data_IF_739687641791
#
_entry.id   IF_739687641791
#
_cell.length_a   1.000
_cell.length_b   1.000
_cell.length_c   1.000
_cell.angle_alpha   90.00
_cell.angle_beta   90.00
_cell.angle_gamma   90.00
#
_symmetry.space_group_name_H-M   'P 1'
#
loop_
_entity.id
_entity.type
_entity.pdbx_description
1 polymer ?
#
# COMPACT_ATOMS: atom_id res chain seq x y z
N UNK A 1 -15.85 -19.19 -7.92
CA UNK A 1 -15.68 -20.26 -6.77
C UNK A 1 -13.80 -21.22 -7.28
N UNK A 2 -13.19 -20.52 -6.20
CA UNK A 2 -11.92 -20.94 -6.31
C UNK A 2 -11.83 -21.60 -5.19
N UNK A 3 -11.47 -22.92 -5.40
CA UNK A 3 -10.90 -24.29 -4.77
C UNK A 3 -9.68 -23.71 -3.49
N UNK A 4 -9.98 -23.63 -2.57
CA UNK A 4 -8.96 -23.23 -1.15
C UNK A 4 -8.47 -24.20 -1.36
N UNK A 5 -7.14 -24.26 -2.18
CA UNK A 5 -6.14 -25.22 -2.02
C UNK A 5 -5.40 -24.74 -0.65
N UNK A 6 -4.75 -25.96 -0.02
CA UNK A 6 -3.86 -25.21 1.62
C UNK A 6 -2.74 -24.61 0.99
N UNK A 7 -2.35 -23.62 1.28
CA UNK A 7 -0.93 -23.26 1.37
C UNK A 7 -0.10 -24.04 1.22
N UNK A 8 1.51 -23.93 0.61
CA UNK A 8 2.01 -24.76 0.51
C UNK A 8 3.08 -24.32 1.63
N UNK A 9 3.76 -25.42 2.62
CA UNK A 9 4.91 -25.27 3.34
C UNK A 9 6.21 -24.64 2.46
N UNK A 10 6.84 -23.14 2.67
CA UNK A 10 7.85 -22.70 2.06
C UNK A 10 9.07 -23.51 2.54
N UNK A 11 9.52 -23.62 1.33
CA UNK A 11 11.48 -24.30 1.57
C UNK A 11 12.24 -23.68 2.56
N UNK A 12 13.12 -24.24 2.94
CA UNK A 12 14.41 -23.54 4.00
C UNK A 12 14.83 -22.18 3.31
N UNK A 13 14.12 -21.43 3.82
CA UNK A 13 14.72 -19.89 3.09
C UNK A 13 16.09 -19.42 4.23
N UNK A 14 16.47 -18.79 3.92
CA UNK A 14 17.51 -18.21 4.51
C UNK A 14 17.46 -16.90 5.46
N UNK A 15 16.68 -16.28 4.94
CA UNK A 15 15.47 -15.22 5.73
C UNK A 15 14.11 -15.36 5.79
N UNK A 16 12.99 -15.14 6.60
CA UNK A 16 11.84 -15.10 5.97
C UNK A 16 11.60 -13.26 6.34
N UNK A 17 11.09 -12.38 4.93
CA UNK A 17 10.79 -11.67 5.40
C UNK A 17 10.28 -10.66 4.41
N UNK A 18 8.90 -10.27 4.37
CA UNK A 18 8.33 -8.77 3.87
C UNK A 18 9.18 -7.92 2.94
N UNK A 19 9.61 -7.68 1.83
CA UNK A 19 10.57 -6.46 1.16
C UNK A 19 10.03 -5.26 1.65
N UNK A 20 8.86 -4.56 1.20
CA UNK A 20 8.37 -3.32 1.36
C UNK A 20 6.96 -3.72 2.82
N UNK A 21 7.01 -3.75 3.96
CA UNK A 21 6.06 -4.27 5.10
C UNK A 21 5.19 -2.93 5.16
N UNK A 22 5.22 -1.43 4.57
CA UNK A 22 4.71 -0.35 4.96
C UNK A 22 4.20 -0.40 4.06
N UNK A 23 4.00 -0.83 3.27
CA UNK A 23 3.46 -0.60 1.51
C UNK A 23 4.00 0.98 0.85
N UNK A 24 3.03 1.68 -0.39
CA UNK A 24 3.79 2.64 -0.42
C UNK A 24 2.38 3.85 0.61
N UNK A 25 3.04 4.66 0.57
CA UNK A 25 2.45 5.95 1.39
C UNK A 25 1.40 7.22 0.50
N UNK A 26 -0.02 6.17 0.87
CA UNK A 26 -0.93 7.02 -0.11
C UNK A 26 -1.06 9.01 -0.25
N UNK A 27 -0.69 9.13 -1.48
CA UNK A 27 -0.82 10.76 -1.79
C UNK A 27 -2.18 11.34 -1.36
N UNK A 28 -2.54 12.19 -0.35
CA UNK A 28 -3.89 12.39 -0.12
C UNK A 28 -4.75 13.21 -1.41
N UNK A 29 -3.91 14.43 -2.00
CA UNK A 29 -4.10 14.87 -3.01
C UNK A 29 -4.32 14.43 -4.59
N UNK A 30 -3.92 13.04 -5.16
CA UNK A 30 -3.81 12.40 -6.12
C UNK A 30 -5.03 12.40 -6.74
N UNK A 31 -5.91 12.05 -5.94
CA UNK A 31 -7.53 11.22 -6.17
C UNK A 31 -8.03 12.25 -6.38
N UNK A 32 -7.88 13.83 -5.49
CA UNK A 32 -8.73 14.96 -5.56
C UNK A 32 -8.54 15.19 -7.13
N UNK A 33 -7.13 15.38 -7.38
CA UNK A 33 -6.49 16.37 -8.71
C UNK A 33 -6.59 15.07 -10.27
N UNK A 34 -7.08 14.04 -10.08
CA UNK A 34 -7.71 13.11 -10.74
C UNK A 34 -9.03 13.14 -11.14
N UNK A 35 -9.43 13.86 -9.93
CA UNK A 35 -11.06 13.91 -10.40
C UNK A 35 -10.87 15.53 -10.75
N UNK A 36 -10.04 16.41 -10.74
CA UNK A 36 -10.29 17.35 -11.76
C UNK A 36 -10.05 17.18 -13.53
N UNK A 37 -8.83 16.57 -13.26
CA UNK A 37 -9.10 16.20 -14.85
C UNK A 37 -10.14 15.53 -15.47
N UNK A 38 -10.86 14.75 -14.52
CA UNK A 38 -11.99 14.00 -15.46
C UNK A 38 -13.25 15.08 -15.47
N UNK A 39 -13.26 15.94 -14.23
CA UNK A 39 -14.29 17.46 -14.88
C UNK A 39 -13.67 18.14 -16.37
N UNK A 40 -12.98 18.08 -16.02
CA UNK A 40 -12.47 19.33 -17.24
C UNK A 40 -12.27 18.30 -18.64
N UNK A 41 -11.97 17.08 -18.76
CA UNK A 41 -12.22 15.83 -19.71
C UNK A 41 -13.64 15.91 -20.44
N UNK A 42 -14.80 16.13 -18.95
CA UNK A 42 -16.03 15.75 -19.30
C UNK A 42 -16.89 17.21 -19.72
N UNK A 43 -16.53 18.42 -19.36
CA UNK A 43 -17.35 19.68 -18.63
C UNK A 43 -16.60 20.07 -19.38
N UNK A 44 -15.22 20.22 -19.88
CA UNK A 44 -14.95 20.95 -20.56
C UNK A 44 -13.84 22.00 -19.64
N UNK A 45 -12.67 22.91 -20.23
CA UNK A 45 -11.89 23.72 -19.40
C UNK A 45 -12.73 24.48 -18.25
N UNK A 46 -12.32 24.71 -17.11
CA UNK A 46 -12.86 25.99 -16.20
C UNK A 46 -14.17 26.17 -16.48
N UNK A 47 -14.93 25.31 -16.42
CA UNK A 47 -16.43 25.55 -16.12
C UNK A 47 -16.88 25.43 -14.61
N UNK A 48 -18.02 26.17 -14.38
CA UNK A 48 -18.47 26.40 -13.10
C UNK A 48 -18.91 25.08 -12.63
N UNK A 49 -19.18 23.63 -12.95
CA UNK A 49 -19.37 22.93 -12.64
C UNK A 49 -18.43 22.09 -12.20
N UNK A 50 -17.15 22.44 -12.27
CA UNK A 50 -16.27 21.94 -11.57
C UNK A 50 -15.33 22.73 -10.50
N UNK A 51 -15.95 23.85 -10.09
CA UNK A 51 -15.33 24.99 -9.03
C UNK A 51 -15.58 24.15 -7.77
N UNK A 52 -15.94 23.17 -7.41
CA UNK A 52 -16.60 22.18 -6.23
C UNK A 52 -15.25 21.39 -6.07
N UNK A 53 -14.52 20.94 -6.79
CA UNK A 53 -13.53 19.64 -7.10
C UNK A 53 -12.26 20.70 -7.59
N UNK A 54 -11.63 21.90 -7.86
CA UNK A 54 -10.93 22.53 -7.82
C UNK A 54 -10.88 23.26 -6.43
N UNK A 55 -11.94 23.46 -5.45
CA UNK A 55 -11.94 24.01 -4.54
C UNK A 55 -11.47 23.23 -3.12
N UNK A 56 -11.42 21.53 -3.31
CA UNK A 56 -11.30 20.48 -2.77
C UNK A 56 -9.62 20.19 -2.86
N UNK A 57 -9.62 20.65 -3.96
CA UNK A 57 -7.51 20.14 -4.24
C UNK A 57 -7.10 21.16 -3.47
N UNK A 58 -7.24 22.37 -3.49
CA UNK A 58 -6.45 23.52 -3.42
C UNK A 58 -6.54 23.19 -1.69
N UNK A 59 -7.68 23.20 -1.12
CA UNK A 59 -7.72 22.87 0.72
C UNK A 59 -6.84 21.46 0.61
N UNK A 60 -6.84 20.83 0.09
CA UNK A 60 -5.80 19.41 0.05
C UNK A 60 -4.21 19.83 0.33
N UNK A 61 -3.77 20.71 -0.92
CA UNK A 61 -2.79 21.27 -1.28
C UNK A 61 -2.38 22.54 0.46
N UNK A 62 -3.77 22.86 0.34
CA UNK A 62 -3.15 24.31 1.69
C UNK A 62 -2.96 23.51 2.65
N UNK A 63 -3.55 22.30 3.00
CA UNK A 63 -3.24 21.38 4.48
C UNK A 63 -1.98 20.78 4.95
N UNK A 64 -1.57 20.83 5.99
CA UNK A 64 -0.14 20.05 6.39
C UNK A 64 0.02 18.44 6.18
N UNK A 65 1.04 18.77 5.92
CA UNK A 65 1.39 16.74 5.09
C UNK A 65 1.10 16.45 6.54
N UNK A 66 0.23 15.08 5.80
CA UNK A 66 0.22 14.04 7.13
C UNK A 66 1.37 13.77 7.83
N UNK A 67 1.44 12.71 9.10
CA UNK A 67 2.45 12.23 9.94
C UNK A 67 2.70 11.09 9.11
N UNK A 68 4.42 10.38 9.17
CA UNK A 68 4.59 9.41 8.63
C UNK A 68 3.98 8.54 8.83
N UNK A 69 3.40 7.18 8.88
CA UNK A 69 2.58 5.92 9.91
C UNK A 69 3.58 4.93 10.54
N UNK A 70 3.25 4.74 11.63
CA UNK A 70 3.88 3.45 12.34
C UNK A 70 4.73 2.79 11.49
N UNK A 71 5.92 2.21 11.42
CA UNK A 71 6.54 1.24 11.02
C UNK A 71 6.24 -0.23 11.04
N UNK A 72 5.77 -0.69 10.59
CA UNK A 72 5.07 -2.63 10.40
C UNK A 72 6.36 -3.16 11.20
N UNK A 73 6.17 -3.98 12.44
CA UNK A 73 6.69 -5.02 12.76
C UNK A 73 6.87 -6.64 12.16
N UNK A 74 6.02 -6.24 11.31
CA UNK A 74 6.17 -7.71 10.49
C UNK A 74 7.25 -8.45 10.41
N UNK A 75 8.34 -7.91 10.15
CA UNK A 75 9.30 -8.47 10.30
C UNK A 75 10.28 -9.51 10.78
N UNK A 76 10.22 -8.50 12.52
CA UNK A 76 10.07 -9.03 13.37
C UNK A 76 9.24 -10.44 13.73
N UNK A 77 8.31 -10.67 13.82
CA UNK A 77 7.86 -11.78 13.71
C UNK A 77 8.15 -12.68 13.14
N UNK A 78 7.76 -12.36 11.75
CA UNK A 78 8.53 -13.35 10.87
C UNK A 78 9.70 -14.29 10.53
N UNK A 79 10.74 -13.50 11.49
CA UNK A 79 12.17 -13.66 11.99
C UNK A 79 11.81 -14.73 12.52
N UNK A 80 11.16 -14.32 14.26
CA UNK A 80 11.05 -15.30 15.09
C UNK A 80 10.46 -16.83 14.55
N UNK A 81 9.07 -16.54 13.91
CA UNK A 81 8.64 -17.75 13.98
C UNK A 81 8.80 -18.64 12.16
N UNK A 82 10.11 -18.26 11.44
CA UNK A 82 10.45 -18.81 10.38
C UNK A 82 10.86 -20.49 10.52
N UNK A 83 11.44 -21.05 11.54
CA UNK A 83 11.49 -21.92 11.91
C UNK A 83 10.70 -23.08 12.03
N UNK A 84 9.49 -22.56 12.38
CA UNK A 84 7.96 -23.27 12.59
C UNK A 84 7.19 -23.27 11.46
N UNK A 85 7.16 -22.01 10.23
CA UNK A 85 6.31 -21.72 8.88
C UNK A 85 7.25 -22.92 8.31
N UNK A 86 8.63 -22.41 7.91
CA UNK A 86 9.30 -23.37 7.05
C UNK A 86 10.10 -24.38 6.92
N UNK A 87 9.61 -25.38 6.26
CA UNK A 87 10.50 -26.70 5.96
C UNK A 87 11.66 -26.70 6.86
N UNK A 88 12.12 -27.47 7.61
CA UNK A 88 12.91 -27.51 8.48
C UNK A 88 14.54 -28.51 7.43
N UNK A 89 15.11 -27.20 7.33
CA UNK A 89 16.49 -27.78 6.80
C UNK A 89 17.10 -28.91 7.18
N UNK A 90 17.26 -29.90 6.63
CA UNK A 90 18.04 -31.19 6.65
C UNK A 90 19.61 -30.42 7.24
N UNK A 91 19.93 -30.81 8.35
CA UNK A 91 21.23 -29.80 8.90
C UNK A 91 22.17 -31.01 7.79
N UNK A 92 23.38 -30.67 7.26
CA UNK A 92 24.00 -31.78 6.62
C UNK A 92 25.10 -31.98 7.17
N UNK A 93 25.56 -32.73 7.91
CA UNK A 93 26.33 -33.10 8.84
C UNK A 93 28.03 -33.53 8.07
#
# INVERSE_FOLDING_TARGET
MSASQKPIRLPPLKVLRVRNPNGQRERPCMAIMSSVLACWASAGYSTAGCAQVEQALRNCMDGPQPSPPRSSEVNYHLGRFKDRLTAQAKKKK
#
